data_IF_818071670509
#
_entry.id   IF_818071670509
#
_cell.length_a   1.000
_cell.length_b   1.000
_cell.length_c   1.000
_cell.angle_alpha   90.00
_cell.angle_beta   90.00
_cell.angle_gamma   90.00
#
_symmetry.space_group_name_H-M   'P 1'
#
loop_
_entity.id
_entity.type
_entity.pdbx_description
1 polymer ?
#
# COMPACT_ATOMS: atom_id res chain seq x y z
N UNK A 1 9.31 -36.51 -8.59
CA UNK A 1 10.20 -35.63 -8.12
C UNK A 1 9.11 -35.27 -6.69
N UNK A 2 9.36 -36.01 -5.60
CA UNK A 2 9.26 -35.43 -4.38
C UNK A 2 8.72 -33.77 -4.24
N UNK A 3 7.90 -33.04 -4.14
CA UNK A 3 7.80 -32.05 -3.92
C UNK A 3 7.85 -31.61 -2.42
N UNK A 4 9.17 -30.73 -1.35
CA UNK A 4 8.87 -30.89 -0.34
C UNK A 4 8.29 -29.68 0.33
N UNK A 5 7.08 -30.19 1.19
CA UNK A 5 5.86 -29.40 1.73
C UNK A 5 5.99 -29.04 2.68
N UNK A 6 6.15 -27.70 3.04
CA UNK A 6 6.08 -27.63 4.57
C UNK A 6 4.61 -26.95 4.87
N UNK A 7 4.38 -27.43 6.33
CA UNK A 7 3.34 -26.67 6.82
C UNK A 7 3.48 -25.92 7.40
N UNK A 8 2.95 -25.28 7.43
CA UNK A 8 2.84 -24.16 8.58
C UNK A 8 1.43 -23.29 9.02
N UNK A 9 1.29 -23.46 10.36
CA UNK A 9 0.13 -23.50 11.22
C UNK A 9 -0.45 -21.72 10.99
N UNK A 10 -1.02 -21.10 10.75
CA UNK A 10 -0.98 -19.65 11.04
C UNK A 10 -2.57 -19.56 11.87
N UNK A 11 -2.56 -18.35 12.59
CA UNK A 11 -4.41 -17.45 12.57
C UNK A 11 -4.37 -16.73 11.60
N UNK A 12 -4.91 -16.78 10.90
CA UNK A 12 -5.43 -16.17 9.63
C UNK A 12 -6.76 -14.82 10.19
N UNK A 13 -6.43 -13.73 9.83
CA UNK A 13 -7.23 -12.28 10.23
C UNK A 13 -7.91 -12.16 9.00
N UNK A 14 -9.04 -12.21 8.42
CA UNK A 14 -9.65 -11.92 7.89
C UNK A 14 -10.80 -10.88 7.62
N UNK A 15 -11.69 -10.25 6.73
CA UNK A 15 -12.60 -9.09 7.16
C UNK A 15 -13.90 -10.07 7.78
N UNK A 16 -14.33 -11.32 7.35
CA UNK A 16 -14.94 -12.11 8.03
C UNK A 16 -14.95 -13.28 8.88
N UNK A 17 -13.60 -13.84 8.65
CA UNK A 17 -13.47 -14.73 9.57
C UNK A 17 -12.10 -14.62 10.40
N UNK A 18 -11.65 -15.27 11.18
CA UNK A 18 -10.78 -14.84 12.46
C UNK A 18 -9.85 -16.68 12.96
N UNK A 19 -9.41 -17.52 12.34
CA UNK A 19 -9.60 -18.87 12.51
C UNK A 19 -7.90 -19.69 12.40
N UNK A 20 -7.43 -20.50 12.88
CA UNK A 20 -6.77 -21.20 12.12
C UNK A 20 -6.56 -22.04 11.56
N UNK A 21 -5.85 -21.77 10.14
CA UNK A 21 -5.35 -22.69 8.88
C UNK A 21 -3.82 -22.83 8.75
N UNK A 22 -3.86 -24.47 8.08
CA UNK A 22 -3.18 -25.13 7.59
C UNK A 22 -2.62 -24.73 6.85
N UNK A 23 -1.68 -23.86 6.10
CA UNK A 23 -0.98 -23.57 4.52
C UNK A 23 -0.02 -24.58 3.85
N UNK A 24 -0.33 -25.17 3.17
CA UNK A 24 1.31 -25.90 2.48
C UNK A 24 2.09 -24.62 1.78
N UNK A 25 3.32 -24.73 2.13
CA UNK A 25 4.12 -24.09 1.20
C UNK A 25 5.08 -25.06 0.00
N UNK A 26 4.98 -24.58 -0.86
CA UNK A 26 6.09 -25.46 -1.68
C UNK A 26 7.20 -25.41 -1.21
N UNK A 27 8.50 -26.06 -1.41
CA UNK A 27 9.60 -25.69 -1.21
C UNK A 27 10.82 -25.32 -2.39
N UNK A 28 9.55 -25.23 -3.34
CA UNK A 28 10.47 -24.53 -4.94
C UNK A 28 10.80 -23.07 -4.44
N UNK A 29 11.48 -22.68 -4.79
CA UNK A 29 12.37 -21.40 -4.74
C UNK A 29 12.28 -20.55 -3.82
N UNK A 30 11.28 -20.53 -3.46
CA UNK A 30 10.40 -19.13 -2.19
C UNK A 30 10.70 -19.22 -0.97
N UNK A 31 11.23 -18.52 -0.17
CA UNK A 31 10.89 -18.46 1.25
C UNK A 31 9.42 -18.24 1.60
N UNK A 32 9.32 -18.98 3.14
CA UNK A 32 8.07 -19.04 3.35
C UNK A 32 7.06 -17.58 3.42
N UNK A 33 7.44 -16.68 4.08
CA UNK A 33 6.72 -15.40 3.73
C UNK A 33 6.01 -15.40 2.19
N UNK A 34 7.31 -15.36 1.34
CA UNK A 34 7.10 -15.23 -0.18
C UNK A 34 5.73 -15.89 -0.76
N UNK A 35 5.85 -17.20 0.06
CA UNK A 35 4.89 -18.18 -0.56
C UNK A 35 3.40 -17.86 0.05
N UNK A 36 3.73 -17.52 1.53
CA UNK A 36 2.16 -16.99 1.92
C UNK A 36 1.53 -15.56 1.19
N UNK A 37 2.69 -15.00 0.78
CA UNK A 37 1.81 -14.43 -0.23
C UNK A 37 1.15 -14.48 -1.16
N UNK A 38 2.02 -15.47 -1.71
CA UNK A 38 1.17 -15.55 -3.04
C UNK A 38 -0.11 -16.53 -3.01
N UNK A 39 -0.52 -16.71 -1.55
CA UNK A 39 -1.40 -17.59 -1.27
C UNK A 39 -2.48 -16.95 -0.35
N UNK A 40 -2.59 -15.11 -0.79
CA UNK A 40 -3.25 -13.84 -0.42
C UNK A 40 -3.15 -13.69 1.02
N UNK A 41 -1.62 -13.79 1.51
CA UNK A 41 -1.91 -13.25 3.14
C UNK A 41 -0.81 -13.17 3.85
N UNK A 42 -0.62 -11.79 4.47
CA UNK A 42 0.84 -11.02 4.44
C UNK A 42 1.02 -11.49 5.82
N UNK A 43 2.24 -11.79 6.19
CA UNK A 43 2.50 -12.57 7.86
C UNK A 43 2.74 -11.26 8.52
N UNK A 44 2.69 -11.15 9.66
CA UNK A 44 2.97 -10.62 10.68
C UNK A 44 4.64 -10.59 11.20
N UNK A 45 5.13 -11.87 10.80
CA UNK A 45 6.72 -11.89 11.14
C UNK A 45 7.07 -12.48 10.35
N UNK A 46 8.48 -12.28 9.96
CA UNK A 46 9.74 -12.41 8.95
C UNK A 46 9.97 -13.96 8.77
N UNK A 47 10.52 -14.69 10.03
CA UNK A 47 10.93 -16.12 10.06
C UNK A 47 9.74 -17.00 10.50
N UNK A 48 9.34 -16.48 11.72
CA UNK A 48 8.45 -17.52 12.03
C UNK A 48 6.63 -16.89 12.40
N UNK A 49 6.12 -16.90 11.16
CA UNK A 49 4.77 -16.51 11.37
C UNK A 49 4.13 -17.47 11.87
N UNK A 50 3.35 -16.73 13.04
CA UNK A 50 1.88 -17.73 14.03
C UNK A 50 0.75 -16.81 13.59
N UNK A 51 1.05 -15.88 12.99
CA UNK A 51 0.01 -14.22 12.07
C UNK A 51 0.17 -14.34 11.23
N UNK A 52 -1.22 -13.90 10.15
CA UNK A 52 -1.14 -13.07 9.32
C UNK A 52 -2.55 -12.76 9.12
N UNK A 53 -2.45 -11.59 7.86
CA UNK A 53 -3.52 -10.70 7.75
C UNK A 53 -3.90 -10.87 6.35
N UNK A 54 -4.94 -10.83 6.03
CA UNK A 54 -5.24 -11.56 4.73
C UNK A 54 -5.33 -10.21 3.54
N UNK A 55 -4.78 -9.80 2.58
CA UNK A 55 -4.61 -8.75 1.35
C UNK A 55 -5.86 -8.29 1.28
N UNK A 56 -7.14 -8.73 1.19
CA UNK A 56 -8.41 -7.95 1.17
C UNK A 56 -8.89 -7.18 2.38
N UNK A 57 -8.24 -7.66 3.41
CA UNK A 57 -8.81 -6.87 4.89
C UNK A 57 -7.64 -5.43 5.07
N UNK A 58 -6.18 -5.81 3.88
CA UNK A 58 -5.37 -4.34 4.24
C UNK A 58 -6.12 -3.63 2.84
N UNK A 59 -6.57 -3.92 1.88
CA UNK A 59 -6.66 -3.49 0.80
C UNK A 59 -7.99 -2.57 1.40
N UNK A 60 -8.73 -3.33 2.19
CA UNK A 60 -10.21 -2.68 2.19
C UNK A 60 -9.93 -1.24 2.76
N UNK A 61 -9.00 -2.08 3.98
CA UNK A 61 -8.81 -0.70 5.25
C UNK A 61 -7.68 0.66 4.43
N UNK A 62 -7.25 0.09 3.39
CA UNK A 62 -6.24 1.12 2.27
C UNK A 62 -7.27 1.89 1.59
N UNK A 63 -8.67 1.38 1.07
CA UNK A 63 -9.11 2.23 0.75
C UNK A 63 -10.09 3.68 1.67
N UNK A 64 -10.40 2.47 2.76
CA UNK A 64 -11.31 3.30 3.46
C UNK A 64 -10.80 4.18 3.86
N UNK A 65 -9.18 4.07 4.17
CA UNK A 65 -8.33 5.31 5.04
C UNK A 65 -7.86 6.49 3.97
N UNK A 66 -7.90 5.92 3.15
CA UNK A 66 -7.74 6.86 1.50
C UNK A 66 -8.84 7.87 1.72
N UNK A 67 -10.11 7.10 1.84
CA UNK A 67 -11.56 7.94 2.05
C UNK A 67 -11.58 8.67 2.92
N UNK A 68 -10.87 8.45 4.37
CA UNK A 68 -11.20 9.16 5.57
C UNK A 68 -10.04 8.80 6.26
N UNK A 69 -9.03 9.87 6.34
CA UNK A 69 -7.59 9.84 7.19
C UNK A 69 -7.54 9.53 8.65
N UNK A 70 -8.78 10.04 8.80
CA UNK A 70 -9.22 10.11 10.35
C UNK A 70 -9.44 8.48 10.84
N UNK A 71 -9.48 7.56 10.19
CA UNK A 71 -10.37 5.84 10.21
C UNK A 71 -9.04 5.37 11.05
N UNK A 72 -8.85 5.30 11.81
CA UNK A 72 -7.75 4.74 12.79
C UNK A 72 -7.78 3.24 12.26
N UNK A 73 -6.63 2.24 12.61
CA UNK A 73 -6.68 1.07 12.63
C UNK A 73 -7.28 0.15 13.92
N UNK A 74 -6.98 0.95 15.13
CA UNK A 74 -8.09 0.30 16.21
C UNK A 74 -9.15 0.31 15.94
N UNK A 75 -10.23 1.10 15.34
CA UNK A 75 -11.39 1.22 14.66
C UNK A 75 -11.77 0.43 13.75
N UNK A 76 -10.86 -0.01 12.49
CA UNK A 76 -10.87 -0.77 12.10
C UNK A 76 -11.00 -2.47 12.26
N UNK A 77 -10.02 -2.40 13.24
CA UNK A 77 -9.19 -3.61 13.77
C UNK A 77 -10.58 -4.49 14.72
N UNK A 78 -11.44 -3.52 15.69
CA UNK A 78 -12.46 -3.64 16.44
C UNK A 78 -13.74 -4.06 15.62
N UNK A 79 -13.85 -3.26 14.47
CA UNK A 79 -15.11 -3.39 13.73
C UNK A 79 -15.14 -4.67 12.53
N UNK A 80 -13.88 -5.38 12.42
CA UNK A 80 -13.90 -6.49 11.77
C UNK A 80 -13.67 -7.81 13.31
N UNK A 81 -13.42 -7.14 14.43
CA UNK A 81 -13.65 -8.47 15.54
C UNK A 81 -14.89 -8.54 15.64
N UNK A 82 -15.64 -7.39 15.75
CA UNK A 82 -16.71 -7.57 16.17
C UNK A 82 -17.93 -8.19 15.13
N UNK A 83 -17.32 -8.27 13.27
CA UNK A 83 -17.83 -9.09 12.39
C UNK A 83 -17.76 -10.46 12.74
N UNK A 84 -16.80 -11.07 13.10
CA UNK A 84 -15.90 -12.21 13.56
C UNK A 84 -16.73 -12.46 14.58
N UNK A 85 -17.50 -12.18 15.91
CA UNK A 85 -17.86 -12.38 16.44
C UNK A 85 -16.51 -12.67 17.48
N UNK A 86 -15.69 -12.21 17.61
CA UNK A 86 -14.37 -11.94 18.32
C UNK A 86 -14.19 -11.10 19.38
N UNK A 87 -13.45 -11.70 20.58
CA UNK A 87 -13.62 -10.33 21.52
C UNK A 87 -11.88 -9.51 20.95
N UNK A 88 -12.18 -8.37 20.46
CA UNK A 88 -11.36 -7.38 20.46
C UNK A 88 -9.79 -7.55 21.42
N UNK A 89 -9.09 -7.86 21.03
CA UNK A 89 -7.23 -7.65 21.98
C UNK A 89 -6.24 -6.64 21.48
N UNK A 90 -6.10 -5.79 22.13
CA UNK A 90 -5.13 -4.52 21.75
C UNK A 90 -3.93 -4.52 20.81
N UNK A 91 -3.01 -6.08 21.11
CA UNK A 91 -2.37 -6.85 20.20
C UNK A 91 -2.51 -6.67 18.67
N UNK A 92 -3.83 -7.46 17.96
CA UNK A 92 -4.15 -7.16 17.06
C UNK A 92 -4.49 -6.18 15.76
N UNK A 93 -4.69 -4.81 16.72
CA UNK A 93 -3.69 -3.54 16.17
C UNK A 93 -2.72 -3.37 15.46
N UNK A 94 -1.65 -4.03 16.55
CA UNK A 94 -0.12 -3.78 16.69
C UNK A 94 0.01 -4.79 15.01
N UNK A 95 -0.23 -6.11 14.70
CA UNK A 95 -0.10 -6.95 13.99
C UNK A 95 -0.68 -6.71 12.93
N UNK A 96 -2.25 -5.84 12.65
CA UNK A 96 -2.67 -5.38 11.55
C UNK A 96 -2.09 -4.46 10.91
N UNK A 97 -1.21 -3.62 12.02
CA UNK A 97 -0.47 -2.42 11.60
C UNK A 97 1.11 -3.00 11.08
N UNK A 98 1.79 -4.44 11.46
CA UNK A 98 3.01 -4.63 10.90
C UNK A 98 2.43 -5.47 9.41
N UNK A 99 1.41 -5.99 9.24
CA UNK A 99 1.04 -6.51 8.13
C UNK A 99 0.35 -5.60 6.81
N UNK A 100 0.10 -4.24 7.24
CA UNK A 100 0.02 -3.30 6.54
C UNK A 100 0.96 -2.26 6.09
N UNK A 101 2.22 -2.22 6.89
CA UNK A 101 3.19 -1.48 6.55
C UNK A 101 3.94 -2.61 5.23
N UNK A 102 4.03 -4.16 5.49
CA UNK A 102 4.45 -4.98 4.65
C UNK A 102 3.83 -4.65 3.05
N UNK A 103 2.61 -5.11 2.78
CA UNK A 103 1.47 -4.74 2.39
C UNK A 103 2.05 -3.26 1.33
N UNK A 104 1.67 -2.05 1.89
CA UNK A 104 1.81 -0.90 1.30
C UNK A 104 3.01 -1.29 0.43
N UNK A 105 4.49 -1.11 1.12
CA UNK A 105 5.67 -1.32 0.59
C UNK A 105 5.80 -2.43 -0.68
N UNK A 106 5.17 -3.56 -0.66
CA UNK A 106 4.40 -4.89 -1.82
C UNK A 106 4.04 -3.58 -3.07
N UNK A 107 3.11 -3.02 -2.37
CA UNK A 107 2.18 -2.00 -3.30
C UNK A 107 3.36 -0.93 -4.21
N UNK A 108 4.10 -0.29 -3.14
CA UNK A 108 4.54 0.66 -3.46
C UNK A 108 5.48 0.13 -4.93
N UNK A 109 6.38 -1.17 -4.34
CA UNK A 109 7.41 -2.15 -5.27
C UNK A 109 6.83 -2.25 -6.93
N UNK A 110 5.64 -2.54 -6.99
CA UNK A 110 4.87 -2.93 -7.73
C UNK A 110 4.89 -1.84 -8.90
N UNK A 111 4.31 -0.81 -8.15
CA UNK A 111 4.18 0.44 -8.99
C UNK A 111 5.25 0.91 -9.53
N UNK A 112 6.46 0.67 -8.79
CA UNK A 112 7.89 0.65 -9.40
C UNK A 112 8.24 0.76 -10.42
N UNK A 113 8.00 -0.68 -10.33
CA UNK A 113 8.08 -1.83 -11.54
C UNK A 113 7.03 -1.77 -12.92
N UNK A 114 6.25 -1.01 -12.23
CA UNK A 114 5.16 -0.96 -13.63
C UNK A 114 5.93 0.35 -14.42
N UNK A 115 5.99 1.30 -13.35
CA UNK A 115 6.85 2.71 -13.96
C UNK A 115 7.83 2.36 -14.89
N UNK A 116 8.69 1.47 -14.30
CA UNK A 116 10.27 1.04 -15.03
C UNK A 116 9.53 0.28 -15.96
N UNK A 117 8.86 -0.69 -16.15
CA UNK A 117 8.66 -1.39 -17.76
C UNK A 117 7.92 -0.22 -18.92
N UNK A 118 7.09 1.06 -18.25
CA UNK A 118 6.42 1.86 -19.17
C UNK A 118 7.52 3.07 -19.11
N UNK A 119 8.42 2.86 -19.00
CA UNK A 119 9.63 3.78 -19.10
C UNK A 119 9.05 5.12 -18.28
N UNK A 120 8.64 5.56 -17.27
CA UNK A 120 8.07 6.03 -16.86
C UNK A 120 8.63 6.55 -15.68
N UNK A 121 10.18 6.58 -15.49
CA UNK A 121 10.83 6.34 -14.29
C UNK A 121 11.83 7.19 -14.12
N UNK A 122 12.38 8.17 -15.29
CA UNK A 122 12.29 9.34 -14.95
C UNK A 122 12.35 10.60 -14.02
N UNK A 123 13.08 10.92 -13.64
CA UNK A 123 12.99 12.20 -12.64
C UNK A 123 11.80 13.30 -13.79
N UNK A 124 10.83 13.84 -12.77
CA UNK A 124 10.02 14.32 -13.77
C UNK A 124 8.92 14.06 -14.64
N UNK A 125 9.20 12.79 -15.20
CA UNK A 125 8.68 12.11 -16.07
C UNK A 125 7.16 12.61 -16.35
N UNK A 126 6.15 12.88 -15.07
CA UNK A 126 4.68 12.93 -15.22
C UNK A 126 5.03 14.66 -16.02
N UNK A 127 5.58 15.52 -15.17
CA UNK A 127 5.96 16.89 -15.24
C UNK A 127 5.91 16.95 -17.19
N UNK A 128 6.86 16.87 -17.58
CA UNK A 128 7.16 16.52 -18.86
C UNK A 128 6.29 16.15 -19.40
N UNK A 129 5.34 15.18 -19.13
CA UNK A 129 4.62 14.02 -20.12
C UNK A 129 3.02 14.44 -19.68
N UNK A 130 2.58 15.22 -18.72
CA UNK A 130 1.52 15.33 -18.36
C UNK A 130 0.84 16.52 -19.69
N UNK A 131 -0.83 15.65 -19.63
CA UNK A 131 -1.44 16.52 -20.80
C UNK A 131 -0.87 17.59 -21.27
N UNK A 132 -0.58 16.90 -22.81
CA UNK A 132 -0.09 17.80 -24.14
C UNK A 132 -0.86 18.90 -24.36
N UNK A 133 -2.27 18.94 -24.21
CA UNK A 133 -3.38 19.98 -24.54
C UNK A 133 -3.06 21.13 -23.52
N UNK A 134 -2.60 20.84 -22.50
CA UNK A 134 -2.34 21.56 -21.54
C UNK A 134 -0.90 22.18 -21.75
N UNK A 135 0.14 21.76 -21.82
CA UNK A 135 1.48 22.04 -21.77
C UNK A 135 2.02 22.07 -23.28
N UNK A 136 1.21 22.03 -24.44
CA UNK A 136 1.94 21.73 -26.03
C UNK A 136 1.69 23.11 -26.17
N UNK A 137 2.72 23.96 -26.54
CA UNK A 137 2.96 25.01 -27.41
C UNK A 137 3.07 24.89 -29.33
N UNK A 138 2.39 25.92 -29.67
CA UNK A 138 2.42 25.54 -31.16
C UNK A 138 3.16 26.80 -31.51
N UNK A 139 4.31 26.41 -32.69
CA UNK A 139 4.95 27.38 -33.29
C UNK A 139 4.69 28.11 -33.43
N UNK A 140 5.08 29.04 -33.68
CA UNK A 140 4.58 31.07 -33.56
C UNK A 140 3.06 31.32 -32.94
N UNK A 141 3.45 30.48 -31.83
CA UNK A 141 2.34 31.02 -30.50
C UNK A 141 3.18 32.35 -29.84
N UNK A 142 2.37 33.72 -30.15
CA UNK A 142 2.91 34.42 -28.91
C UNK A 142 2.85 34.12 -27.69
N UNK A 143 3.89 35.00 -27.19
CA UNK A 143 4.18 34.50 -25.60
C UNK A 143 2.74 35.59 -24.73
N UNK A 144 2.18 34.50 -23.81
CA UNK A 144 1.20 34.64 -23.54
C UNK A 144 1.91 35.45 -21.51
N UNK A 145 0.63 36.05 -21.86
CA UNK A 145 1.11 36.91 -19.85
C UNK A 145 0.85 35.72 -18.90
N UNK A 146 0.40 34.57 -18.94
CA UNK A 146 0.22 33.55 -18.24
C UNK A 146 0.09 31.98 -18.98
N UNK A 147 1.74 30.84 -19.10
CA UNK A 147 1.54 29.98 -20.30
C UNK A 147 0.98 28.93 -19.94
N UNK A 148 -0.09 28.93 -18.66
CA UNK A 148 -0.62 27.75 -18.33
C UNK A 148 -1.69 28.14 -17.31
N UNK A 149 -3.30 27.59 -17.69
CA UNK A 149 -4.83 27.56 -17.05
C UNK A 149 -5.00 26.32 -15.87
N UNK A 150 -4.01 26.44 -15.21
CA UNK A 150 -4.54 24.97 -13.93
C UNK A 150 -5.72 25.31 -13.41
N UNK A 151 -6.38 24.36 -13.66
CA UNK A 151 -8.20 24.11 -13.37
C UNK A 151 -7.67 22.75 -12.05
N UNK A 152 -7.25 23.06 -10.58
CA UNK A 152 -6.84 22.09 -10.07
C UNK A 152 -8.71 21.27 -9.71
N UNK A 153 -8.19 20.30 -9.98
CA UNK A 153 -9.74 19.56 -9.00
C UNK A 153 -9.73 20.43 -7.67
N UNK A 154 -10.87 20.26 -7.72
CA UNK A 154 -11.28 20.65 -5.78
C UNK A 154 -10.06 19.96 -4.68
N UNK A 155 -9.63 19.41 -5.43
CA UNK A 155 -8.25 18.50 -4.59
C UNK A 155 -8.63 17.71 -3.84
N UNK A 156 -9.64 16.59 -3.98
CA UNK A 156 -10.62 15.84 -2.70
C UNK A 156 -9.40 14.30 -3.11
N UNK A 157 -8.67 14.26 -3.84
CA UNK A 157 -7.38 13.35 -3.59
C UNK A 157 -6.24 13.92 -2.78
N UNK A 158 -5.95 15.26 -2.71
CA UNK A 158 -4.78 15.62 -1.95
C UNK A 158 -5.18 15.88 -0.18
N UNK A 159 -6.83 15.45 0.10
CA UNK A 159 -7.43 15.42 1.35
C UNK A 159 -7.08 14.12 1.53
N UNK A 160 -6.71 13.09 1.22
CA UNK A 160 -6.81 11.92 1.65
C UNK A 160 -5.22 11.18 1.61
N UNK A 161 -3.86 12.36 1.42
CA UNK A 161 -2.48 12.24 1.90
C UNK A 161 -2.26 12.52 3.42
N UNK A 162 -2.06 11.53 3.83
CA UNK A 162 -1.63 11.31 5.24
C UNK A 162 -0.53 12.50 5.86
N UNK A 163 -0.93 13.02 6.95
CA UNK A 163 0.18 14.29 7.33
C UNK A 163 1.82 13.68 7.61
N UNK A 164 1.74 12.50 7.82
CA UNK A 164 3.04 11.67 7.26
C UNK A 164 4.09 11.67 6.39
N UNK A 165 3.34 11.57 5.11
CA UNK A 165 4.03 12.05 3.88
C UNK A 165 4.17 13.35 3.43
N UNK A 166 3.19 14.32 4.37
CA UNK A 166 3.34 15.55 4.52
C UNK A 166 5.16 15.97 4.86
N UNK A 167 4.94 15.57 6.35
CA UNK A 167 6.74 15.61 7.04
C UNK A 167 7.53 15.20 6.09
N UNK A 168 7.91 14.03 5.89
CA UNK A 168 9.13 13.50 4.90
C UNK A 168 8.93 14.55 3.69
N UNK A 169 8.25 15.19 3.20
CA UNK A 169 9.00 16.12 2.20
C UNK A 169 9.57 17.38 2.98
N UNK A 170 8.94 17.95 3.73
CA UNK A 170 9.79 18.85 4.33
C UNK A 170 11.30 18.69 5.03
N UNK A 171 11.41 17.72 5.45
CA UNK A 171 12.86 16.95 5.65
C UNK A 171 13.83 16.90 4.66
N UNK A 172 13.49 16.62 3.40
CA UNK A 172 14.30 16.70 1.88
C UNK A 172 14.45 18.08 1.61
N UNK A 173 13.69 18.73 1.99
CA UNK A 173 13.52 20.36 1.31
C UNK A 173 14.44 20.55 1.96
N UNK A 174 14.76 20.99 3.19
CA UNK A 174 16.07 21.47 4.46
C UNK A 174 17.55 21.17 4.30
N UNK A 175 17.76 20.15 3.20
CA UNK A 175 19.08 19.83 2.60
C UNK A 175 19.97 20.09 1.56
N UNK A 176 18.73 21.32 0.97
CA UNK A 176 19.15 21.63 -0.77
C UNK A 176 19.69 23.12 -0.47
N UNK A 177 20.14 23.68 1.28
CA UNK A 177 20.28 25.19 1.11
C UNK A 177 21.59 25.02 2.02
N UNK A 178 22.73 25.08 1.25
CA UNK A 178 24.23 25.55 1.34
C UNK A 178 25.05 25.66 0.40
#
# INVERSE_FOLDING_TARGET
MDLKVHEVQLYMVGIFCAERHVLYVPTEDYSVPSALVHQGVIPCAPLHPHTAVMMDALELYSIAQNRSPHFSIQAFVKTISDLQGVQYRPYLARLFSIALDVYLQICLRVNDLILEALCRDTPDWHLKNTCPTCTYTLKDEPDLKFKMLFAMDGNDLLKCISREAISADKSAAQGLGE
#
